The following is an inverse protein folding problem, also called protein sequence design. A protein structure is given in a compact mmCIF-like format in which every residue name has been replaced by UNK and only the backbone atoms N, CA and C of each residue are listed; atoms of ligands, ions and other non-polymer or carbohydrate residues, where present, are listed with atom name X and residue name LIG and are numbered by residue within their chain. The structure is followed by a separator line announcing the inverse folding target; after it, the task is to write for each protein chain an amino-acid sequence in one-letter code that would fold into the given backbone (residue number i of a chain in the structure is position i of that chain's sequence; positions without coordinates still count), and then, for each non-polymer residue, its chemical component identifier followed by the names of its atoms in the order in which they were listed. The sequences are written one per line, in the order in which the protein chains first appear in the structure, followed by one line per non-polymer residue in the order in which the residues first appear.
data_IF_051698684855
#
_entry.id   IF_051698684855
#
_cell.length_a   1.000
_cell.length_b   1.000
_cell.length_c   1.000
_cell.angle_alpha   90.00
_cell.angle_beta   90.00
_cell.angle_gamma   90.00
#
_symmetry.space_group_name_H-M   'P 1'
#
loop_
_entity.id
_entity.type
_entity.pdbx_description
1 polymer ?
#
# COMPACT_ATOMS: atom_id res chain seq x y z
N UNK A 1 4.00 6.50 -12.57
CA UNK A 1 3.52 4.97 -12.33
C UNK A 1 2.98 4.69 -11.58
N UNK A 2 1.63 4.36 -10.86
CA UNK A 2 0.97 4.26 -10.10
C UNK A 2 1.69 3.81 -8.63
N UNK A 3 1.24 4.11 -7.38
CA UNK A 3 1.06 3.18 -6.40
C UNK A 3 0.28 2.03 -6.13
N UNK A 4 0.94 0.77 -6.10
CA UNK A 4 -0.06 -0.02 -5.78
C UNK A 4 -0.08 -0.19 -4.09
N UNK A 5 -1.45 -0.36 -3.71
CA UNK A 5 -2.35 -0.55 -1.95
C UNK A 5 -2.86 -1.79 -2.13
N UNK A 6 -1.92 -2.60 -1.54
CA UNK A 6 -2.97 -4.25 -1.00
C UNK A 6 -3.37 -4.17 0.15
N UNK A 7 -4.51 -4.56 0.20
CA UNK A 7 -5.40 -4.73 1.08
C UNK A 7 -5.96 -5.64 1.68
N UNK A 8 -6.96 -5.45 2.46
CA UNK A 8 -8.09 -6.17 3.14
C UNK A 8 -8.72 -5.60 3.38
N UNK A 9 -10.05 -5.35 2.73
CA UNK A 9 -10.85 -4.30 2.95
C UNK A 9 -11.80 -4.11 4.80
N UNK A 10 -11.53 -5.19 5.55
CA UNK A 10 -12.01 -5.10 6.98
C UNK A 10 -11.09 -4.80 8.19
N UNK A 11 -9.87 -4.54 7.45
CA UNK A 11 -8.18 -4.36 8.37
C UNK A 11 -8.15 -2.59 8.42
N UNK A 12 -8.48 -2.57 9.86
CA UNK A 12 -8.44 -0.78 10.22
C UNK A 12 -7.10 -0.25 9.68
N UNK A 13 -5.76 -0.26 9.80
CA UNK A 13 -4.95 0.01 8.83
C UNK A 13 -4.72 -0.12 7.62
N UNK A 14 -5.37 -0.85 7.24
CA UNK A 14 -5.84 -0.74 5.14
C UNK A 14 -6.67 0.22 5.10
N UNK A 15 -7.63 0.45 5.50
CA UNK A 15 -8.71 1.82 5.83
C UNK A 15 -7.73 2.89 5.89
N UNK A 16 -7.22 3.02 7.11
CA UNK A 16 -6.54 4.30 6.84
C UNK A 16 -5.70 4.55 6.59
N UNK A 17 -5.14 3.71 6.09
CA UNK A 17 -3.68 3.87 4.54
C UNK A 17 -5.01 4.33 3.36
N UNK A 18 -5.93 3.67 2.68
CA UNK A 18 -6.04 4.43 2.07
C UNK A 18 -7.07 6.13 2.19
N UNK A 19 -7.63 6.20 3.16
CA UNK A 19 -8.43 7.57 3.83
C UNK A 19 -7.29 8.17 3.69
N UNK A 20 -5.84 8.04 3.94
CA UNK A 20 -4.63 9.26 4.53
C UNK A 20 -4.44 9.51 2.68
N UNK A 21 -4.53 8.67 2.21
CA UNK A 21 -3.85 8.78 0.50
C UNK A 21 -5.01 9.93 -0.18
N UNK A 22 -6.29 9.56 0.36
CA UNK A 22 -7.31 10.20 -0.42
C UNK A 22 -7.32 11.08 -0.05
N UNK A 23 -7.45 11.90 1.25
CA UNK A 23 -7.52 12.79 1.73
C UNK A 23 -6.25 14.08 1.12
N UNK A 24 -4.94 13.03 0.70
CA UNK A 24 -3.62 14.48 0.31
C UNK A 24 -3.73 14.37 -1.58
N UNK A 25 -4.83 13.49 -2.19
CA UNK A 25 -4.82 13.46 -3.56
C UNK A 25 -4.02 12.95 -3.79
N UNK A 26 -3.22 11.48 -3.30
CA UNK A 26 -2.49 10.91 -3.94
C UNK A 26 -3.11 9.60 -4.61
N UNK A 27 -2.26 9.38 -5.69
CA UNK A 27 -2.94 8.19 -7.02
C UNK A 27 -2.68 7.21 -6.25
N UNK A 28 -3.41 6.08 -6.36
CA UNK A 28 -3.07 4.46 -6.31
C UNK A 28 -4.00 3.92 -6.76
N UNK A 29 -3.67 2.51 -7.07
CA UNK A 29 -4.31 1.43 -6.95
C UNK A 29 -4.74 0.49 -5.76
N UNK A 30 -5.81 0.44 -5.64
CA UNK A 30 -6.52 -0.14 -4.77
C UNK A 30 -6.34 -2.00 -4.80
N UNK A 31 -5.79 -2.70 -4.24
CA UNK A 31 -5.86 -4.23 -4.27
C UNK A 31 -6.74 -4.99 -3.43
N UNK A 32 -7.39 -5.48 -3.65
CA UNK A 32 -7.85 -6.44 -2.60
C UNK A 32 -7.65 -8.14 -2.93
N UNK A 33 -6.35 -8.09 -1.80
CA UNK A 33 -5.99 -9.62 -1.67
C UNK A 33 -6.78 -10.46 -0.94
N UNK A 34 -7.86 -10.68 -0.75
CA UNK A 34 -8.95 -11.36 -0.53
C UNK A 34 -9.74 -11.89 -1.89
N UNK A 35 -10.26 -10.85 -2.62
CA UNK A 35 -10.55 -11.00 -3.94
C UNK A 35 -9.92 -11.34 -4.86
N UNK A 36 -8.46 -11.32 -5.05
CA UNK A 36 -7.87 -11.76 -6.23
C UNK A 36 -6.76 -12.78 -5.48
N UNK A 37 -6.71 -13.72 -6.06
CA UNK A 37 -5.15 -14.45 -5.36
C UNK A 37 -4.20 -14.12 -6.27
N UNK A 38 -4.52 -13.98 -7.25
CA UNK A 38 -3.18 -13.64 -7.82
C UNK A 38 -2.67 -11.98 -7.30
N UNK A 39 -3.21 -10.88 -7.36
CA UNK A 39 -2.76 -9.84 -6.28
C UNK A 39 -2.15 -10.50 -4.67
N UNK A 40 -2.79 -11.24 -4.35
CA UNK A 40 -2.22 -11.79 -2.71
C UNK A 40 -0.70 -12.38 -3.10
N UNK A 41 -0.83 -13.53 -4.33
CA UNK A 41 0.49 -14.00 -4.59
C UNK A 41 1.65 -12.82 -4.83
N UNK A 42 1.26 -11.92 -5.83
CA UNK A 42 2.46 -10.99 -6.00
C UNK A 42 2.63 -9.99 -5.20
N UNK A 43 1.85 -9.69 -3.84
CA UNK A 43 1.88 -9.15 -2.92
C UNK A 43 3.19 -9.95 -2.17
N UNK A 44 2.68 -11.03 -1.66
CA UNK A 44 3.91 -11.83 -1.36
C UNK A 44 5.26 -12.11 -1.95
N UNK A 45 5.43 -11.72 -3.05
CA UNK A 45 6.75 -12.20 -4.12
C UNK A 45 7.16 -10.76 -4.01
N UNK A 46 6.40 -9.80 -3.76
CA UNK A 46 7.39 -8.68 -3.47
C UNK A 46 8.16 -7.60 -2.38
N UNK A 47 7.25 -8.55 -1.51
CA UNK A 47 7.33 -8.07 0.09
C UNK A 47 7.65 -8.74 1.01
N UNK A 48 7.56 -10.01 0.37
CA UNK A 48 8.53 -11.56 0.91
C UNK A 48 7.36 -11.21 2.65
N UNK A 49 6.05 -11.34 2.48
CA UNK A 49 5.30 -11.19 4.19
C UNK A 49 4.10 -11.15 3.63
N UNK A 50 3.11 -11.56 4.50
CA UNK A 50 2.27 -11.26 4.03
C UNK A 50 0.76 -10.96 4.76
N UNK A 51 1.13 -9.45 5.00
CA UNK A 51 0.38 -8.75 6.36
C UNK A 51 -0.44 -7.62 5.29
N UNK A 52 -0.96 -6.90 5.61
CA UNK A 52 -2.12 -5.77 5.02
C UNK A 52 -1.54 -4.79 6.06
N UNK A 53 -1.40 -3.68 5.78
CA UNK A 53 -1.87 -2.42 4.54
C UNK A 53 -0.49 -2.87 3.61
N UNK A 54 0.14 -3.49 2.38
CA UNK A 54 1.66 -3.51 1.49
C UNK A 54 1.35 -2.12 0.08
N UNK A 55 2.70 -1.35 0.71
CA UNK A 55 2.29 -0.44 -0.51
C UNK A 55 3.58 -0.85 -1.05
N UNK A 56 3.71 -0.71 -2.44
CA UNK A 56 4.31 -1.01 -3.92
C UNK A 56 4.55 0.35 -4.42
N UNK A 57 6.04 1.38 -4.72
CA UNK A 57 6.04 2.05 -5.92
C UNK A 57 6.33 1.56 -7.14
N UNK A 58 6.06 2.24 -7.83
CA UNK A 58 6.14 2.15 -9.83
C UNK A 58 7.84 1.82 -9.60
N UNK A 59 8.65 2.08 -8.96
CA UNK A 59 9.87 1.81 -8.73
C UNK A 59 10.14 0.83 -8.17
N UNK A 60 9.66 0.17 -7.46
CA UNK A 60 9.49 -1.07 -6.77
C UNK A 60 10.41 -1.02 -5.81
N UNK A 61 9.50 -0.22 -4.62
CA UNK A 61 9.94 0.18 -3.08
C UNK A 61 8.73 -0.34 -2.30
N UNK A 62 8.68 -1.08 -1.52
CA UNK A 62 7.91 -1.55 -0.30
C UNK A 62 7.97 -0.95 0.94
N UNK A 63 6.82 -1.34 1.63
CA UNK A 63 6.34 -0.87 2.71
C UNK A 63 5.34 -1.75 3.50
N UNK A 64 5.92 -3.00 3.50
CA UNK A 64 4.83 -3.87 4.19
C UNK A 64 4.95 -3.44 5.43
N UNK A 65 2.74 -4.02 5.82
CA UNK A 65 2.78 -4.05 7.12
C UNK A 65 2.78 -3.08 8.10
N UNK A 66 2.39 -1.39 7.65
CA UNK A 66 2.63 -0.16 7.83
C UNK A 66 1.51 0.36 8.74
N UNK A 67 1.84 1.19 9.86
CA UNK A 67 0.62 1.82 10.14
C UNK A 67 1.11 3.57 9.36
N UNK A 68 0.06 4.36 10.03
CA UNK A 68 -0.38 6.22 9.25
C UNK A 68 1.32 6.71 9.27
N UNK A 69 2.02 6.76 10.26
CA UNK A 69 2.91 7.28 10.61
C UNK A 69 3.80 6.49 9.66
N UNK A 70 4.18 5.58 9.29
CA UNK A 70 5.53 5.33 8.22
C UNK A 70 5.25 5.35 6.95
N UNK A 71 3.90 5.51 6.41
CA UNK A 71 3.65 6.06 5.19
C UNK A 71 3.88 6.97 5.09
N UNK A 72 3.76 8.38 5.45
CA UNK A 72 3.87 9.93 5.32
C UNK A 72 5.65 9.37 5.44
N UNK A 73 6.41 8.85 6.31
CA UNK A 73 7.72 8.96 5.98
C UNK A 73 8.45 8.11 4.79
N UNK A 74 7.73 7.14 4.53
CA UNK A 74 7.81 6.61 3.44
C UNK A 74 8.19 6.93 1.81
N UNK A 75 6.50 7.76 1.80
CA UNK A 75 6.38 8.46 0.61
C UNK A 75 7.14 9.82 0.39
N UNK A 76 8.07 10.52 1.57
CA UNK A 76 9.11 11.62 1.64
C UNK A 76 10.34 11.11 1.22
N UNK A 77 10.53 10.01 1.69
CA UNK A 77 12.23 8.88 1.27
C UNK A 77 11.87 9.10 -0.24
N UNK A 78 10.85 8.80 -1.14
CA UNK A 78 10.79 7.80 -2.51
C UNK A 78 10.32 9.14 -3.22
N UNK A 79 10.08 10.72 -2.73
CA UNK A 79 9.90 11.76 -3.43
C UNK A 79 8.59 11.57 -4.05
N UNK A 80 7.61 10.82 -3.08
CA UNK A 80 5.89 11.03 -3.50
C UNK A 80 5.15 12.10 -2.95
N UNK A 81 5.21 13.11 -3.72
CA UNK A 81 4.37 14.24 -2.68
C UNK A 81 2.90 13.96 -3.26
N UNK A 82 2.15 14.38 -1.98
CA UNK A 82 0.24 14.37 -2.59
C UNK A 82 0.19 15.74 -3.23
#
# INVERSE_FOLDING_TARGET
MPLKLYVKIWCPWCVMAWEWLDARGIHYELLDVEKSRADYDTMIRLSGQRLTPTLVTGSGAVLPDFGPGELESFLKKHSIAP
#
